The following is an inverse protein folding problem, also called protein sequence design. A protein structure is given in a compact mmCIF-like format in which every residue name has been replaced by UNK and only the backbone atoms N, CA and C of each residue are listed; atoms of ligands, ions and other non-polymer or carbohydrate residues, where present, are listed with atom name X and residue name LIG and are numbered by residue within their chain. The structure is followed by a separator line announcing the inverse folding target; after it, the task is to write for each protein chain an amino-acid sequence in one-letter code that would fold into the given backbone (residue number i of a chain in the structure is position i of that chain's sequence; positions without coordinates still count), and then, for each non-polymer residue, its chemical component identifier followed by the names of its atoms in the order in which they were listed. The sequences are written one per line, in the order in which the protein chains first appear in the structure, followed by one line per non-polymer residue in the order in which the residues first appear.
data_IF_582098901350
#
_entry.id   IF_582098901350
#
_cell.length_a   1.000
_cell.length_b   1.000
_cell.length_c   1.000
_cell.angle_alpha   90.00
_cell.angle_beta   90.00
_cell.angle_gamma   90.00
#
_symmetry.space_group_name_H-M   'P 1'
#
loop_
_entity.id
_entity.type
_entity.pdbx_description
1 polymer ?
#
# COMPACT_ATOMS: atom_id res chain seq x y z
N UNK A 1 2.98 20.51 -14.06
CA UNK A 1 2.80 19.78 -13.12
C UNK A 1 2.85 18.27 -12.37
N UNK A 2 3.80 18.38 -11.32
CA UNK A 2 4.53 17.63 -10.55
C UNK A 2 3.31 16.85 -9.75
N UNK A 3 2.88 15.82 -10.47
CA UNK A 3 2.04 14.93 -9.69
C UNK A 3 2.90 13.79 -9.03
N UNK A 4 2.25 13.95 -7.85
CA UNK A 4 2.57 13.06 -6.82
C UNK A 4 3.44 11.91 -6.66
N UNK A 5 4.55 11.65 -6.88
CA UNK A 5 4.95 10.37 -7.13
C UNK A 5 4.45 8.91 -5.79
N UNK A 6 3.87 8.24 -6.49
CA UNK A 6 3.48 6.94 -5.80
C UNK A 6 4.88 5.81 -5.27
N UNK A 7 5.14 5.85 -4.16
CA UNK A 7 5.84 4.58 -3.57
C UNK A 7 5.94 3.90 -2.76
N UNK A 8 6.01 3.08 -2.52
CA UNK A 8 5.91 1.97 -1.84
C UNK A 8 5.97 2.18 -0.28
N UNK A 9 5.67 1.57 0.96
CA UNK A 9 6.10 2.03 1.94
C UNK A 9 5.19 3.26 2.12
N UNK A 10 4.64 3.62 1.14
CA UNK A 10 4.25 5.37 1.64
C UNK A 10 2.43 5.30 1.97
N UNK A 11 2.12 6.17 2.86
CA UNK A 11 1.00 6.51 3.42
C UNK A 11 0.55 7.18 2.58
N UNK A 12 -0.84 7.08 1.94
CA UNK A 12 -1.50 7.96 1.52
C UNK A 12 -2.91 8.32 2.37
N UNK A 13 -3.37 9.22 2.45
CA UNK A 13 -4.32 9.78 3.61
C UNK A 13 -5.61 10.12 2.01
N UNK A 14 -6.86 9.60 1.92
CA UNK A 14 -8.07 10.11 1.01
C UNK A 14 -8.58 11.50 1.61
N UNK A 15 -8.34 12.63 0.95
CA UNK A 15 -9.20 13.40 1.57
C UNK A 15 -10.71 13.84 1.25
N UNK A 16 -11.31 13.57 2.83
CA UNK A 16 -12.49 13.77 3.06
C UNK A 16 -13.56 12.76 3.83
N UNK A 17 -12.75 11.51 3.69
CA UNK A 17 -13.15 10.07 3.80
C UNK A 17 -11.90 9.54 4.93
N UNK A 18 -11.31 10.13 5.94
CA UNK A 18 -10.53 9.67 6.80
C UNK A 18 -9.43 8.37 6.87
N UNK A 19 -9.99 7.19 5.16
CA UNK A 19 -9.38 6.58 4.42
C UNK A 19 -7.96 6.83 4.57
N UNK A 20 -6.97 5.72 4.74
CA UNK A 20 -5.49 5.87 4.33
C UNK A 20 -5.06 4.18 4.02
N UNK A 21 -4.31 4.31 3.25
CA UNK A 21 -4.15 3.04 2.41
C UNK A 21 -2.25 3.05 2.29
N UNK A 22 -1.67 2.56 2.76
CA UNK A 22 -0.40 2.22 2.41
C UNK A 22 0.02 0.88 1.26
N UNK A 23 0.51 1.61 0.11
CA UNK A 23 1.07 0.96 -0.59
C UNK A 23 1.89 -0.33 -0.87
N UNK A 24 1.49 -1.32 -0.71
CA UNK A 24 2.66 -2.95 -0.21
C UNK A 24 3.52 -2.77 -1.70
N UNK A 25 2.41 -3.11 -2.26
CA UNK A 25 3.21 -3.68 -4.03
C UNK A 25 2.64 -2.94 -5.27
N UNK A 26 3.68 -2.42 -6.14
CA UNK A 26 3.12 -2.00 -7.42
C UNK A 26 3.47 -3.32 -8.57
N UNK A 27 2.69 -3.79 -9.27
CA UNK A 27 2.83 -4.84 -10.47
C UNK A 27 2.54 -3.93 -11.75
N UNK A 28 3.45 -3.20 -12.12
CA UNK A 28 2.95 -2.90 -13.94
C UNK A 28 3.12 -3.40 -14.73
N UNK A 29 3.63 -5.04 -14.78
CA UNK A 29 3.11 -5.72 -15.75
C UNK A 29 1.65 -6.59 -15.66
N UNK A 30 1.04 -6.74 -14.50
CA UNK A 30 -0.27 -7.42 -14.35
C UNK A 30 -1.09 -6.32 -14.32
N UNK A 31 -0.53 -5.07 -14.38
CA UNK A 31 -1.53 -3.24 -13.97
C UNK A 31 -2.53 -3.75 -12.38
N UNK A 32 -1.61 -4.38 -11.42
CA UNK A 32 -2.07 -4.42 -10.28
C UNK A 32 -1.40 -4.06 -9.17
N UNK A 33 -2.04 -3.37 -8.03
CA UNK A 33 -1.15 -3.38 -6.49
C UNK A 33 -2.21 -3.96 -5.45
N UNK A 34 -0.82 -4.36 -4.50
CA UNK A 34 -1.62 -4.42 -2.98
C UNK A 34 -1.83 -3.47 -2.15
N UNK A 35 -2.73 -2.94 -1.39
CA UNK A 35 -2.39 -2.17 -0.54
C UNK A 35 -3.06 -2.62 0.41
N UNK A 36 -2.71 -1.98 1.74
CA UNK A 36 -3.42 -2.18 3.19
C UNK A 36 -3.82 -1.46 3.77
N UNK A 37 -5.96 -1.13 3.81
CA UNK A 37 -6.45 0.22 4.32
C UNK A 37 -6.73 -0.13 6.04
N UNK A 38 -6.81 1.51 6.16
CA UNK A 38 -6.72 1.74 7.99
C UNK A 38 -7.49 2.34 7.83
N UNK A 39 -8.50 2.37 8.68
CA UNK A 39 -9.43 4.04 9.35
C UNK A 39 -8.93 5.35 10.04
N UNK A 40 -9.13 6.22 9.95
CA UNK A 40 -8.42 7.25 10.19
C UNK A 40 -7.38 7.64 11.16
N UNK A 41 -6.98 8.95 11.63
CA UNK A 41 -6.10 8.81 12.47
C UNK A 41 -6.17 8.73 13.92
N UNK A 42 -5.22 7.21 14.07
CA UNK A 42 -4.54 6.28 15.19
C UNK A 42 -5.24 4.87 15.34
N UNK A 43 -5.74 4.69 13.94
CA UNK A 43 -5.70 3.26 13.88
C UNK A 43 -4.63 2.49 12.95
N UNK A 44 -4.30 1.41 13.56
CA UNK A 44 -3.45 0.49 12.65
C UNK A 44 -3.69 -0.06 11.27
N UNK A 45 -2.51 0.07 10.80
CA UNK A 45 -2.87 -0.73 9.42
C UNK A 45 -3.15 -2.59 10.08
N UNK A 46 -4.59 -2.49 9.10
CA UNK A 46 -4.56 -4.15 9.22
C UNK A 46 -4.51 -4.53 8.16
N UNK A 47 -3.03 -5.85 8.21
CA UNK A 47 -2.60 -6.95 7.43
C UNK A 47 -3.67 -8.04 6.73
N UNK A 48 -4.73 -7.92 7.31
CA UNK A 48 -5.94 -9.02 7.48
C UNK A 48 -6.89 -8.28 6.23
N UNK A 49 -6.68 -7.12 5.92
CA UNK A 49 -7.28 -6.28 4.80
C UNK A 49 -6.64 -5.47 3.22
N UNK A 50 -5.99 -6.67 3.00
CA UNK A 50 -5.13 -6.25 1.39
C UNK A 50 -6.11 -6.05 0.92
N UNK A 51 -6.12 -5.02 -0.19
CA UNK A 51 -6.77 -4.38 -0.99
C UNK A 51 -5.98 -4.09 -2.38
N UNK A 52 -6.75 -5.21 -3.17
CA UNK A 52 -6.21 -4.49 -4.77
C UNK A 52 -6.68 -3.71 -5.65
N UNK A 53 -5.93 -2.87 -6.46
CA UNK A 53 -6.35 -1.91 -6.96
C UNK A 53 -5.42 -1.94 -8.72
N UNK A 54 -6.15 -1.31 -9.48
CA UNK A 54 -5.77 -0.91 -10.48
C UNK A 54 -4.76 -0.12 -10.82
N UNK A 55 -4.00 -0.09 -11.44
CA UNK A 55 -2.76 0.79 -12.36
C UNK A 55 -3.34 1.82 -12.65
N UNK A 56 -4.51 2.30 -12.87
CA UNK A 56 -5.08 3.21 -13.72
C UNK A 56 -5.68 4.27 -12.36
N UNK A 57 -6.14 3.40 -11.42
CA UNK A 57 -6.41 4.27 -9.70
C UNK A 57 -5.12 4.54 -9.61
N UNK A 58 -3.96 3.92 -9.23
CA UNK A 58 -2.30 4.99 -8.70
C UNK A 58 -2.57 5.81 -9.50
N UNK A 59 -2.74 5.39 -11.37
CA UNK A 59 -2.51 6.82 -11.60
C UNK A 59 -3.22 8.10 -11.31
N UNK A 60 -4.55 7.93 -11.72
CA UNK A 60 -5.22 9.10 -10.77
C UNK A 60 -5.45 9.22 -9.62
N UNK A 61 -4.83 8.58 -8.33
CA UNK A 61 -4.04 9.15 -7.00
C UNK A 61 -3.12 10.10 -7.36
N UNK A 62 -2.03 9.55 -8.15
CA UNK A 62 -0.79 10.87 -8.42
C UNK A 62 -1.52 12.14 -9.34
N UNK A 63 -2.43 12.00 -10.33
CA UNK A 63 -3.04 13.64 -10.87
C UNK A 63 -4.18 14.19 -10.39
N UNK A 64 -5.22 13.63 -9.89
CA UNK A 64 -6.42 14.25 -9.07
C UNK A 64 -5.90 14.62 -7.97
N UNK A 65 -5.08 15.08 -7.05
CA UNK A 65 -5.02 15.17 -5.88
C UNK A 65 -6.15 15.31 -4.84
N UNK A 66 -6.89 14.04 -4.86
CA UNK A 66 -7.71 13.56 -3.89
C UNK A 66 -6.60 12.66 -3.07
N UNK A 67 -5.41 12.45 -2.95
CA UNK A 67 -5.23 11.90 -1.63
C UNK A 67 -3.88 12.94 -1.45
N UNK A 68 -3.46 12.73 -0.27
CA UNK A 68 -2.38 13.29 0.60
C UNK A 68 -1.42 12.42 0.94
N UNK A 69 -0.08 12.50 0.68
CA UNK A 69 0.72 11.75 1.59
C UNK A 69 1.18 11.82 2.78
N UNK A 70 1.30 11.17 3.95
CA UNK A 70 1.00 11.25 4.95
C UNK A 70 3.15 10.73 5.55
N UNK A 71 3.81 10.40 4.61
CA UNK A 71 5.17 9.52 4.78
C UNK A 71 5.23 8.26 4.73
N UNK A 72 6.49 8.10 4.68
CA UNK A 72 6.67 6.68 4.88
C UNK A 72 6.93 6.08 6.10
N UNK A 73 6.22 4.49 5.90
CA UNK A 73 6.44 3.62 7.31
C UNK A 73 7.63 2.98 7.55
N UNK A 74 8.08 3.37 8.86
CA UNK A 74 9.39 2.75 9.44
C UNK A 74 9.75 1.43 9.01
N UNK A 75 10.76 1.49 8.19
CA UNK A 75 11.46 -0.45 7.03
C UNK A 75 10.74 -0.97 8.92
N UNK A 76 11.47 -1.35 9.95
CA UNK A 76 11.19 -2.03 10.76
C UNK A 76 9.69 -2.69 10.76
N UNK A 77 8.70 -1.48 11.00
CA UNK A 77 7.00 -1.76 11.00
C UNK A 77 6.61 -2.25 9.79
N UNK A 78 7.18 -1.64 8.78
CA UNK A 78 7.02 -2.21 7.21
C UNK A 78 7.13 -3.58 6.97
N UNK A 79 8.51 -4.24 7.19
CA UNK A 79 8.71 -5.35 7.71
C UNK A 79 7.77 -6.85 8.40
N UNK A 80 7.46 -5.67 9.54
CA UNK A 80 6.89 -6.68 10.57
C UNK A 80 5.09 -6.53 9.50
N UNK A 81 4.86 -5.79 9.04
CA UNK A 81 3.49 -6.11 8.42
C UNK A 81 3.63 -6.74 7.51
N UNK A 82 4.75 -6.89 6.52
CA UNK A 82 5.14 -7.95 5.63
C UNK A 82 5.04 -9.32 5.48
N UNK A 83 5.50 -9.73 6.92
CA UNK A 83 5.87 -11.30 8.00
C UNK A 83 4.47 -11.41 8.11
N UNK A 84 3.61 -10.32 8.48
CA UNK A 84 2.41 -10.47 9.05
C UNK A 84 1.37 -11.18 8.14
N UNK A 85 1.33 -10.45 6.70
CA UNK A 85 0.74 -10.73 5.77
C UNK A 85 0.92 -12.01 5.04
N UNK A 86 2.12 -12.18 5.04
CA UNK A 86 2.47 -13.51 4.95
C UNK A 86 2.00 -15.07 5.85
N UNK A 87 2.08 -14.53 6.70
CA UNK A 87 1.92 -15.52 8.31
C UNK A 87 0.35 -15.65 7.85
N UNK A 88 -0.38 -14.61 7.54
CA UNK A 88 -1.87 -14.61 7.60
C UNK A 88 -1.90 -15.20 6.51
N UNK A 89 -1.75 -15.52 5.58
CA UNK A 89 -2.04 -16.05 4.51
C UNK A 89 -2.81 -15.15 3.60
N UNK A 90 -2.94 -13.71 4.13
CA UNK A 90 -3.90 -12.88 3.35
C UNK A 90 -3.04 -12.30 2.24
N UNK A 91 -1.93 -12.25 1.28
CA UNK A 91 -1.35 -12.20 0.05
C UNK A 91 -1.82 -13.24 -0.47
N UNK A 92 -2.51 -12.88 -1.79
CA UNK A 92 -2.58 -14.28 -2.74
C UNK A 92 -1.10 -14.59 -3.82
N UNK A 93 -1.16 -15.78 -4.20
CA UNK A 93 -0.18 -16.40 -4.72
C UNK A 93 0.76 -15.28 -5.98
N UNK A 94 -0.08 -14.32 -6.32
CA UNK A 94 0.61 -13.66 -7.27
C UNK A 94 1.56 -12.59 -6.50
N UNK A 95 1.20 -12.41 -5.39
CA UNK A 95 1.90 -11.19 -4.89
C UNK A 95 2.95 -11.95 -3.77
N UNK A 96 2.69 -13.23 -3.41
CA UNK A 96 3.92 -14.04 -2.68
C UNK A 96 5.07 -13.37 -3.05
N UNK A 97 5.88 -13.99 -4.22
CA UNK A 97 7.19 -13.86 -4.23
C UNK A 97 7.75 -12.50 -4.51
N UNK A 98 7.08 -11.49 -4.31
CA UNK A 98 7.10 -10.08 -4.19
C UNK A 98 7.38 -9.71 -2.58
N UNK A 99 6.21 -10.53 -1.71
CA UNK A 99 6.35 -9.81 -0.40
C UNK A 99 7.59 -10.78 0.05
N UNK A 100 7.94 -12.03 -0.32
CA UNK A 100 9.10 -12.50 0.15
C UNK A 100 10.15 -11.90 -0.37
N UNK A 101 10.46 -11.37 -1.08
CA UNK A 101 11.77 -10.73 -2.53
C UNK A 101 11.58 -9.15 -0.85
N UNK A 102 10.93 -8.73 -0.74
CA UNK A 102 10.66 -7.48 0.18
C UNK A 102 11.44 -7.60 1.62
N UNK A 103 11.24 -9.22 2.05
CA UNK A 103 11.53 -9.21 3.27
C UNK A 103 12.97 -9.23 3.43
N UNK A 104 13.77 -9.83 2.51
CA UNK A 104 15.15 -10.37 2.27
C UNK A 104 16.58 -8.92 2.06
N UNK A 105 15.72 -8.04 1.40
CA UNK A 105 16.56 -6.70 1.45
C UNK A 105 16.44 -6.00 2.46
#
# INVERSE_FOLDING_TARGET
MQGLEIRQGTVYEEIGTEKRFLLIHHNPMNLCSLLLRADGAGAPYDPARPERISVDEIIELRRSGKYRELGDVPAAEFRALLKALLDAGAACEEDLPFLEALLRE
#
